data_IF_599090528320
#
_entry.id   IF_599090528320
#
_cell.length_a   1.000
_cell.length_b   1.000
_cell.length_c   1.000
_cell.angle_alpha   90.00
_cell.angle_beta   90.00
_cell.angle_gamma   90.00
#
_symmetry.space_group_name_H-M   'P 1'
#
loop_
_entity.id
_entity.type
_entity.pdbx_description
1 polymer ?
#
# COMPACT_ATOMS: atom_id res chain seq x y z
N UNK A 1 -6.92 28.62 26.62
CA UNK A 1 -6.57 28.26 26.84
C UNK A 1 -5.74 28.37 26.88
N UNK A 2 -6.14 28.19 27.09
CA UNK A 2 -5.71 27.78 26.98
C UNK A 2 -5.29 27.29 26.46
N UNK A 3 -4.88 28.14 26.73
CA UNK A 3 -4.61 27.53 25.27
C UNK A 3 -4.97 26.32 24.95
N UNK A 4 -5.49 26.57 24.55
CA UNK A 4 -6.38 25.44 23.95
C UNK A 4 -5.63 24.76 23.05
N UNK A 5 -5.36 23.49 22.70
CA UNK A 5 -4.41 23.26 21.87
C UNK A 5 -5.29 22.85 20.68
N UNK A 6 -4.28 22.95 19.24
CA UNK A 6 -5.34 22.89 17.80
C UNK A 6 -4.93 21.68 17.68
N UNK A 7 -5.94 20.65 17.67
CA UNK A 7 -6.09 18.91 16.85
C UNK A 7 -4.98 18.78 16.19
N UNK A 8 -4.25 17.80 16.06
CA UNK A 8 -3.37 17.44 15.22
C UNK A 8 -4.14 17.23 13.87
N UNK A 9 -2.72 17.68 12.79
CA UNK A 9 -3.72 17.23 11.31
C UNK A 9 -4.17 16.36 11.07
N UNK A 10 -5.02 16.17 10.07
CA UNK A 10 -5.22 14.56 9.74
C UNK A 10 -3.74 13.42 9.04
N UNK A 11 -3.65 12.58 10.24
CA UNK A 11 -2.85 11.82 9.27
C UNK A 11 -3.06 11.18 8.05
N UNK A 12 -1.98 11.79 7.11
CA UNK A 12 -2.15 10.64 6.13
C UNK A 12 -1.70 9.29 6.07
N UNK A 13 -1.65 8.94 4.71
CA UNK A 13 -1.04 7.16 4.67
C UNK A 13 0.62 7.16 5.22
N UNK A 14 0.47 6.41 5.28
CA UNK A 14 1.92 6.07 5.36
C UNK A 14 3.08 6.17 3.97
N UNK A 15 3.92 6.72 4.71
CA UNK A 15 4.70 7.30 2.77
C UNK A 15 6.10 6.67 3.11
N UNK A 16 6.27 6.20 2.30
CA UNK A 16 7.92 5.67 1.37
C UNK A 16 8.50 6.23 0.80
N UNK A 17 9.71 5.63 0.23
CA UNK A 17 10.21 5.91 -1.14
C UNK A 17 11.46 4.87 -1.56
N UNK A 18 11.11 4.06 -2.31
CA UNK A 18 11.62 3.21 -2.96
C UNK A 18 13.45 3.40 -3.35
N UNK A 19 14.50 2.92 -2.87
CA UNK A 19 15.19 2.85 -3.72
C UNK A 19 15.56 3.14 -4.99
N UNK A 20 14.91 3.02 -6.17
CA UNK A 20 14.73 4.23 -7.53
C UNK A 20 14.04 5.05 -7.21
N UNK A 21 13.69 5.62 -6.28
CA UNK A 21 12.57 6.93 -6.14
C UNK A 21 11.47 7.03 -6.29
N UNK A 22 10.78 5.87 -6.37
CA UNK A 22 9.04 5.83 -6.74
C UNK A 22 8.70 5.45 -5.12
N UNK A 23 7.21 7.31 -4.91
CA UNK A 23 6.87 7.01 -3.59
C UNK A 23 5.63 5.72 -3.71
N UNK A 24 5.70 5.34 -2.18
CA UNK A 24 5.08 4.41 -2.09
C UNK A 24 4.13 4.49 -0.95
N UNK A 25 3.19 4.38 -0.84
CA UNK A 25 1.41 4.84 0.16
C UNK A 25 1.24 3.47 0.82
N UNK A 26 1.15 3.70 1.92
CA UNK A 26 0.47 2.43 2.70
C UNK A 26 -0.54 3.10 3.63
N UNK A 27 -1.77 2.26 3.39
CA UNK A 27 -2.85 2.79 4.14
C UNK A 27 -2.88 2.37 5.26
N UNK A 28 -3.20 3.31 7.06
CA UNK A 28 -3.09 2.55 7.94
C UNK A 28 -4.31 1.84 8.91
N UNK A 29 -5.25 2.10 7.84
CA UNK A 29 -6.67 1.67 8.34
C UNK A 29 -7.89 1.29 7.17
N UNK A 30 -9.18 0.87 7.27
CA UNK A 30 -9.85 0.42 6.12
C UNK A 30 -10.27 1.87 5.76
N UNK A 31 -10.43 2.92 5.84
CA UNK A 31 -10.78 4.21 5.46
C UNK A 31 -9.38 4.63 4.82
N UNK A 32 -8.47 5.03 4.74
CA UNK A 32 -7.32 5.05 4.20
C UNK A 32 -7.32 4.06 3.37
N UNK A 33 -7.42 2.77 2.77
CA UNK A 33 -6.94 1.71 2.24
C UNK A 33 -8.06 2.41 0.92
N UNK A 34 -9.25 2.43 1.35
CA UNK A 34 -10.69 2.90 0.49
C UNK A 34 -10.34 4.19 -0.49
N UNK A 35 -9.59 5.03 0.80
CA UNK A 35 -9.41 6.30 -0.15
C UNK A 35 -8.14 6.32 -1.36
N UNK A 36 -7.22 5.89 -0.49
CA UNK A 36 -5.67 5.41 -1.29
C UNK A 36 -6.48 4.73 -2.64
N UNK A 37 -7.22 4.03 -2.76
CA UNK A 37 -7.39 2.92 -4.38
C UNK A 37 -8.06 3.41 -4.75
N UNK A 38 -9.62 4.43 -4.50
CA UNK A 38 -10.55 4.47 -5.36
C UNK A 38 -10.59 6.12 -5.20
N UNK A 39 -9.81 6.86 -4.97
CA UNK A 39 -9.64 8.76 -4.68
C UNK A 39 -8.42 8.90 -5.36
N UNK A 40 -7.34 8.25 -4.71
CA UNK A 40 -5.49 8.35 -4.62
C UNK A 40 -5.40 7.78 -6.03
N UNK A 41 -5.48 6.31 -6.13
CA UNK A 41 -4.92 5.71 -7.56
C UNK A 41 -5.06 6.12 -9.06
N UNK A 42 -4.31 6.44 -9.96
CA UNK A 42 -4.15 6.84 -11.00
C UNK A 42 -4.43 5.55 -11.54
N UNK A 43 -4.62 5.38 -12.69
CA UNK A 43 -4.78 3.77 -13.46
C UNK A 43 -3.68 3.01 -13.42
N UNK A 44 -2.62 3.81 -14.12
CA UNK A 44 -1.08 3.39 -14.46
C UNK A 44 -0.25 2.80 -12.87
N UNK A 45 -1.32 3.05 -12.23
CA UNK A 45 -0.41 2.94 -10.16
C UNK A 45 -0.39 1.59 -10.33
N UNK A 46 0.47 1.04 -9.70
CA UNK A 46 0.50 -0.47 -8.82
C UNK A 46 -0.03 -0.47 -7.73
N UNK A 47 -1.16 -1.06 -7.71
CA UNK A 47 -1.69 -1.15 -6.39
C UNK A 47 -1.38 -3.05 -5.81
N UNK A 48 -1.22 -3.08 -4.45
CA UNK A 48 -0.87 -4.21 -3.51
C UNK A 48 -1.69 -4.62 -2.84
N UNK A 49 -1.61 -5.63 -2.01
CA UNK A 49 -2.21 -6.60 -0.84
C UNK A 49 -1.57 -8.12 -0.50
N UNK A 50 -1.69 -8.46 0.27
CA UNK A 50 -1.23 -10.10 0.54
C UNK A 50 -2.30 -10.77 0.19
N UNK A 51 -2.45 -11.54 -0.15
CA UNK A 51 -2.84 -12.02 -0.93
C UNK A 51 -4.22 -13.13 0.05
N UNK A 52 -5.27 -13.11 0.36
CA UNK A 52 -5.84 -13.71 0.71
C UNK A 52 -5.59 -13.60 2.72
N UNK A 53 -4.80 -12.53 2.72
CA UNK A 53 -4.50 -12.41 4.32
C UNK A 53 -4.70 -10.85 4.33
N UNK A 54 -5.62 -10.45 5.60
CA UNK A 54 -5.80 -8.93 6.09
C UNK A 54 -4.17 -7.94 5.99
N UNK A 55 -4.74 -6.56 5.57
CA UNK A 55 -3.64 -5.92 5.51
C UNK A 55 -3.96 -4.81 4.67
N UNK A 56 -2.91 -4.06 4.55
CA UNK A 56 -2.90 -2.92 4.32
C UNK A 56 -3.09 -2.73 2.59
N UNK A 57 -4.02 -1.66 2.07
CA UNK A 57 -3.23 -1.24 0.51
C UNK A 57 -2.34 -0.71 0.72
N UNK A 58 -1.50 -0.95 -0.41
CA UNK A 58 0.10 -0.63 -0.73
C UNK A 58 -0.40 -0.12 -2.38
N UNK A 59 0.23 1.01 -2.32
CA UNK A 59 -0.25 1.76 -4.31
C UNK A 59 1.65 2.72 -4.03
N UNK A 60 1.68 2.05 -5.33
CA UNK A 60 3.21 2.61 -5.85
C UNK A 60 3.22 3.40 -6.93
N UNK A 61 3.20 5.25 -6.18
CA UNK A 61 3.01 5.97 -7.57
C UNK A 61 3.98 6.15 -8.97
N UNK A 62 3.36 5.78 -9.79
CA UNK A 62 4.41 5.64 -10.87
C UNK A 62 4.63 6.89 -11.63
N UNK A 63 3.35 7.59 -11.95
CA UNK A 63 3.44 8.70 -12.72
C UNK A 63 3.92 8.56 -13.95
N UNK A 64 3.27 7.75 -14.42
CA UNK A 64 3.18 7.06 -16.13
C UNK A 64 4.58 5.83 -16.78
N UNK A 65 5.98 6.00 -15.72
CA UNK A 65 6.58 5.42 -15.27
C UNK A 65 6.58 3.86 -15.51
N UNK A 66 7.37 3.14 -15.72
CA UNK A 66 6.88 1.48 -15.28
C UNK A 66 7.98 1.29 -14.27
N UNK A 67 7.93 0.97 -12.88
CA UNK A 67 8.89 0.67 -11.67
C UNK A 67 9.29 -0.85 -12.35
N UNK A 68 10.93 -0.72 -11.84
CA UNK A 68 11.54 -1.67 -11.85
C UNK A 68 11.58 -2.53 -10.83
N UNK A 69 11.62 -4.06 -10.99
CA UNK A 69 11.21 -5.15 -10.04
C UNK A 69 12.12 -4.76 -8.64
N UNK A 70 12.97 -4.07 -8.27
CA UNK A 70 13.76 -3.66 -7.30
C UNK A 70 12.43 -2.93 -6.21
N UNK A 71 11.48 -1.57 -6.79
CA UNK A 71 10.68 -1.31 -6.33
C UNK A 71 9.54 -2.15 -5.97
N UNK A 72 8.98 -2.77 -7.42
CA UNK A 72 8.02 -3.50 -6.60
C UNK A 72 8.29 -4.60 -5.65
N UNK A 73 9.73 -5.14 -5.29
CA UNK A 73 9.66 -6.12 -4.17
C UNK A 73 9.83 -5.37 -3.08
N UNK A 74 10.27 -4.39 -3.01
CA UNK A 74 10.27 -3.28 -2.02
C UNK A 74 8.53 -2.47 -1.10
N UNK A 75 7.93 -2.45 -2.45
CA UNK A 75 6.49 -2.35 -2.25
C UNK A 75 5.79 -3.52 -1.75
N UNK A 76 6.00 -4.90 -2.25
CA UNK A 76 5.55 -6.06 -1.53
C UNK A 76 5.67 -6.49 -0.21
N UNK A 77 7.57 -5.92 0.29
CA UNK A 77 7.90 -6.40 1.70
C UNK A 77 6.57 -5.31 2.58
N UNK A 78 6.86 -4.20 2.21
CA UNK A 78 5.81 -3.05 3.05
C UNK A 78 4.23 -3.55 3.17
N UNK A 79 3.90 -4.50 2.16
CA UNK A 79 2.96 -4.68 2.23
C UNK A 79 2.42 -6.11 3.37
N UNK A 80 3.80 -6.94 2.83
CA UNK A 80 3.94 -8.09 4.31
C UNK A 80 4.03 -7.75 5.62
N UNK A 81 4.63 -6.46 6.00
CA UNK A 81 4.92 -5.89 6.81
C UNK A 81 3.84 -5.06 7.60
N UNK A 82 3.12 -4.63 6.66
CA UNK A 82 1.71 -4.34 7.18
C UNK A 82 0.27 -5.03 7.20
N UNK A 83 0.30 -6.13 7.56
CA UNK A 83 -0.53 -7.32 7.11
C UNK A 83 -0.34 -8.12 8.73
N UNK A 84 -1.10 -9.31 8.64
CA UNK A 84 -1.48 -10.07 9.75
C UNK A 84 0.11 -11.36 9.47
N UNK A 85 0.48 -11.29 8.11
CA UNK A 85 1.84 -12.18 8.20
C UNK A 85 2.97 -11.55 8.50
N UNK A 86 3.43 -10.43 8.96
CA UNK A 86 4.25 -9.56 9.40
C UNK A 86 5.25 -10.16 10.08
N UNK A 87 4.64 -11.65 10.83
CA UNK A 87 6.04 -12.25 11.26
C UNK A 87 6.73 -13.39 10.69
N UNK A 88 5.59 -13.56 9.22
CA UNK A 88 5.63 -14.76 8.28
C UNK A 88 7.00 -14.99 7.56
N UNK A 89 7.56 -15.92 7.11
CA UNK A 89 8.35 -15.63 5.84
C UNK A 89 7.42 -16.31 4.98
N UNK A 90 8.16 -16.06 2.99
CA UNK A 90 7.50 -16.41 1.90
C UNK A 90 6.08 -15.59 2.15
N UNK A 91 5.35 -14.84 2.07
CA UNK A 91 4.37 -13.74 1.56
C UNK A 91 4.01 -13.47 0.74
N UNK A 92 2.80 -14.50 0.65
CA UNK A 92 2.21 -13.83 -1.22
C UNK A 92 1.86 -12.56 -0.80
N UNK A 93 1.98 -11.70 -2.06
CA UNK A 93 1.67 -10.31 -1.69
C UNK A 93 0.88 -10.25 -3.47
N UNK A 94 -0.42 -9.91 -3.46
CA UNK A 94 -0.58 -9.97 -5.25
C UNK A 94 -0.79 -8.56 -5.36
N UNK A 95 -0.21 -8.43 -6.82
CA UNK A 95 -0.16 -6.55 -7.96
C UNK A 95 -0.74 -6.78 -8.28
N UNK A 96 -1.25 -5.42 -9.05
CA UNK A 96 -1.62 -5.13 -10.41
C UNK A 96 -1.74 -3.58 -10.33
N UNK A 97 -2.22 -3.40 -11.31
CA UNK A 97 -2.87 -1.94 -11.94
C UNK A 97 -3.64 -1.54 -11.44
N UNK A 98 -3.84 -0.22 -10.46
CA UNK A 98 -4.81 0.31 -9.85
C UNK A 98 -6.24 0.28 -10.93
N UNK A 99 -6.27 0.43 -11.98
CA UNK A 99 -6.99 0.04 -12.81
C UNK A 99 -8.13 -1.15 -12.45
N UNK A 100 -6.93 -2.00 -12.22
CA UNK A 100 -7.82 -3.58 -12.41
C UNK A 100 -8.04 -3.48 -10.92
N UNK A 101 -8.31 -3.02 -10.08
CA UNK A 101 -9.43 -2.75 -8.54
C UNK A 101 -10.29 -1.83 -8.71
N UNK A 102 -11.57 -3.25 -8.42
CA UNK A 102 -12.96 -2.29 -8.17
C UNK A 102 -13.27 -2.67 -7.13
N UNK A 103 -14.69 -1.31 -6.57
CA UNK A 103 -14.57 -1.70 -5.38
C UNK A 103 -16.65 -2.32 -5.76
N UNK A 104 -17.07 -2.83 -5.06
CA UNK A 104 -18.46 -3.38 -5.69
C UNK A 104 -19.44 -2.34 -4.79
N UNK A 105 -20.32 -2.00 -5.28
CA UNK A 105 -21.61 -1.22 -4.75
C UNK A 105 -21.97 -1.91 -3.42
N UNK A 106 -22.15 -0.76 -2.56
CA UNK A 106 -22.07 -1.38 -1.04
C UNK A 106 -21.19 -1.99 -0.40
N UNK A 107 -20.26 -2.20 -0.95
CA UNK A 107 -18.95 -2.67 -0.01
C UNK A 107 -18.14 -1.55 0.69
N UNK A 108 -18.04 -2.21 2.11
CA UNK A 108 -17.53 -1.85 3.16
C UNK A 108 -15.84 -1.06 2.77
N UNK A 109 -15.61 0.40 3.47
CA UNK A 109 -14.68 0.91 2.93
C UNK A 109 -13.39 0.44 3.04
N UNK A 110 -12.52 -0.34 2.09
CA UNK A 110 -11.14 -1.07 2.00
C UNK A 110 -11.46 -2.51 1.38
N UNK A 111 -12.87 -2.08 1.06
CA UNK A 111 -13.36 -3.97 0.57
C UNK A 111 -13.30 -3.36 -0.98
N UNK A 112 -12.36 -4.48 -1.75
CA UNK A 112 -12.24 -4.52 -3.06
C UNK A 112 -11.92 -5.70 -3.71
N UNK A 113 -11.95 -6.05 -4.75
CA UNK A 113 -11.94 -6.86 -6.12
C UNK A 113 -11.55 -7.01 -6.91
N UNK A 114 -10.56 -7.90 -7.45
CA UNK A 114 -9.55 -7.69 -8.56
C UNK A 114 -9.14 -9.15 -9.04
N UNK A 115 -9.16 -8.98 -10.54
CA UNK A 115 -8.78 -10.61 -11.22
C UNK A 115 -8.03 -10.97 -11.85
N UNK A 116 -7.24 -9.72 -12.40
CA UNK A 116 -5.90 -9.62 -13.29
C UNK A 116 -5.12 -9.49 -12.20
N UNK A 117 -3.76 -10.56 -12.13
CA UNK A 117 -3.28 -9.63 -10.70
C UNK A 117 -1.83 -10.54 -10.99
N UNK A 118 -1.05 -10.17 -10.80
CA UNK A 118 0.41 -11.14 -10.28
C UNK A 118 1.02 -11.43 -8.99
N UNK A 119 1.54 -12.48 -8.25
CA UNK A 119 1.64 -12.53 -6.82
C UNK A 119 3.37 -13.17 -6.94
N UNK A 120 3.91 -11.93 -5.86
CA UNK A 120 5.18 -12.41 -5.15
C UNK A 120 5.73 -12.84 -4.09
N UNK A 121 6.49 -13.63 -3.98
CA UNK A 121 6.50 -13.96 -2.52
C UNK A 121 7.60 -13.28 -1.60
N UNK A 122 7.21 -12.27 -0.57
CA UNK A 122 8.24 -11.87 0.14
C UNK A 122 8.69 -12.08 1.80
N UNK A 123 9.44 -11.66 2.49
CA UNK A 123 9.16 -11.63 4.11
C UNK A 123 9.68 -10.37 4.22
N UNK A 124 8.42 -10.17 5.29
CA UNK A 124 8.86 -8.68 5.69
C UNK A 124 10.06 -8.41 6.04
N UNK A 125 10.32 -7.04 6.62
CA UNK A 125 11.87 -6.31 7.06
C UNK A 125 11.66 -4.92 7.19
N UNK A 126 11.27 -5.37 9.24
CA UNK A 126 10.93 -3.73 9.41
C UNK A 126 12.28 -2.59 9.08
N UNK A 127 13.33 -3.19 8.78
CA UNK A 127 14.22 -2.58 8.86
C UNK A 127 14.80 -1.86 7.20
N UNK A 128 14.07 -2.79 6.26
CA UNK A 128 13.74 -1.76 5.11
C UNK A 128 12.72 -0.79 5.16
N UNK A 129 11.68 -0.67 5.88
CA UNK A 129 10.95 -0.18 6.41
C UNK A 129 11.08 1.37 7.16
N UNK A 130 12.20 1.34 7.76
CA UNK A 130 12.51 2.42 8.66
C UNK A 130 13.22 3.09 7.87
N UNK A 131 14.19 2.30 6.64
CA UNK A 131 15.16 3.14 5.74
C UNK A 131 14.59 3.44 4.61
N UNK A 132 13.14 3.25 4.62
CA UNK A 132 12.53 3.81 3.22
C UNK A 132 11.91 5.11 3.78
N UNK A 133 11.68 4.93 4.69
CA UNK A 133 10.09 5.66 5.50
C UNK A 133 10.32 7.10 4.96
N UNK A 134 9.44 8.03 4.81
CA UNK A 134 9.36 9.61 4.69
C UNK A 134 8.53 9.83 5.70
N UNK A 135 8.69 11.13 5.91
CA UNK A 135 8.01 11.98 7.08
C UNK A 135 7.36 12.90 6.18
#
# INVERSE_FOLDING_TARGET
QRGRQKPPPPMGPLAFRSDDGFEILVGRNNVQNDRLTTKMARGGDIWMHTKNIPGSHVLVITGGKTPPPSTLEQAAVLAALHSRAADSTQVPVDYTEARHVKKPAGAKPGMVIYETNRTVYVTPDPLLAARLRQE
#
